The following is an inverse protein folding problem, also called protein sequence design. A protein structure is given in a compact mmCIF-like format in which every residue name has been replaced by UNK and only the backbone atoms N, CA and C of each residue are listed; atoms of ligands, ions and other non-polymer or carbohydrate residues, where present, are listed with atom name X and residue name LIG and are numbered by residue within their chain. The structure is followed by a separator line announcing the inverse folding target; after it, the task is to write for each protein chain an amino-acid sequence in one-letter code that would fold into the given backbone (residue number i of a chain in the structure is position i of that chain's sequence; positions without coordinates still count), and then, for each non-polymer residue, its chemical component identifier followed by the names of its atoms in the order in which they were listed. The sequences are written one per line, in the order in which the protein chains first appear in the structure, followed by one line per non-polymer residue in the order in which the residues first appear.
data_IF_869974156826
#
_entry.id   IF_869974156826
#
_cell.length_a   1.000
_cell.length_b   1.000
_cell.length_c   1.000
_cell.angle_alpha   90.00
_cell.angle_beta   90.00
_cell.angle_gamma   90.00
#
_symmetry.space_group_name_H-M   'P 1'
#
loop_
_entity.id
_entity.type
_entity.pdbx_description
1 polymer ?
#
# COMPACT_ATOMS: atom_id res chain seq x y z
N UNK A 1 -9.13 43.59 9.66
CA UNK A 1 -10.64 43.44 9.78
C UNK A 1 -11.50 42.02 10.71
N UNK A 2 -11.66 42.64 11.75
CA UNK A 2 -12.55 41.83 13.04
C UNK A 2 -13.78 41.42 12.65
N UNK A 3 -13.62 40.13 12.95
CA UNK A 3 -15.24 39.74 13.40
C UNK A 3 -15.37 38.22 13.68
N UNK A 4 -15.64 37.75 14.74
CA UNK A 4 -17.11 37.70 15.58
C UNK A 4 -17.25 36.58 16.08
N UNK A 5 -17.49 36.06 17.18
CA UNK A 5 -18.02 34.85 17.55
C UNK A 5 -19.50 34.99 17.15
N UNK A 6 -19.63 33.70 17.44
CA UNK A 6 -21.64 32.88 18.05
C UNK A 6 -21.25 31.86 18.73
N UNK A 7 -21.56 31.79 19.85
CA UNK A 7 -22.08 30.74 20.86
C UNK A 7 -23.21 30.42 20.71
N UNK A 8 -23.90 29.21 21.24
CA UNK A 8 -25.41 28.85 21.40
C UNK A 8 -25.16 27.15 21.76
N UNK A 9 -25.13 26.50 22.50
CA UNK A 9 -25.74 26.46 23.86
C UNK A 9 -27.47 26.29 23.83
N UNK A 10 -27.43 24.63 23.59
CA UNK A 10 -28.61 24.21 24.26
C UNK A 10 -28.35 22.80 25.13
N UNK A 11 -28.80 22.82 26.04
CA UNK A 11 -28.87 21.56 27.59
C UNK A 11 -30.31 21.21 27.25
N UNK A 12 -30.36 19.86 27.91
CA UNK A 12 -31.81 19.28 28.27
C UNK A 12 -31.23 17.87 28.44
N UNK A 13 -31.35 17.41 29.80
CA UNK A 13 -32.17 17.14 30.77
C UNK A 13 -32.91 15.61 30.56
N UNK A 14 -32.55 14.88 31.58
CA UNK A 14 -33.26 13.93 32.80
C UNK A 14 -34.61 12.95 32.03
N UNK A 15 -34.16 12.03 32.19
CA UNK A 15 -35.16 10.93 33.17
C UNK A 15 -34.99 10.15 33.91
N UNK A 16 -35.11 10.19 34.96
CA UNK A 16 -35.04 9.41 36.16
C UNK A 16 -36.26 7.92 36.38
N UNK A 17 -36.03 6.90 36.25
CA UNK A 17 -37.57 6.34 36.74
C UNK A 17 -36.73 4.76 36.87
N UNK A 18 -37.13 4.20 38.57
CA UNK A 18 -37.64 3.78 40.00
C UNK A 18 -37.44 2.48 39.43
N UNK A 19 -37.42 1.94 41.37
CA UNK A 19 -37.20 0.75 41.48
C UNK A 19 -38.59 0.04 41.53
N UNK A 20 -38.52 -0.88 41.34
CA UNK A 20 -39.59 -1.49 42.41
C UNK A 20 -38.77 -3.31 42.93
N UNK A 21 -38.70 -3.33 43.76
CA UNK A 21 -38.42 -5.32 44.90
C UNK A 21 -39.50 -5.75 44.54
N UNK A 22 -39.28 -7.27 44.61
CA UNK A 22 -40.46 -8.18 44.50
C UNK A 22 -39.75 -9.22 45.57
N UNK A 23 -40.42 -8.95 46.57
CA UNK A 23 -40.04 -10.19 47.30
C UNK A 23 -40.74 -11.58 46.79
N UNK A 24 -40.45 -12.34 46.89
CA UNK A 24 -41.09 -13.92 46.87
C UNK A 24 -40.52 -15.34 47.96
N UNK A 25 -41.13 -15.37 49.11
CA UNK A 25 -41.11 -15.92 50.03
C UNK A 25 -41.01 -17.94 49.44
N UNK A 26 -40.13 -18.85 50.05
CA UNK A 26 -40.29 -19.92 51.08
C UNK A 26 -40.43 -20.75 49.83
N UNK A 27 -39.63 -22.24 50.21
CA UNK A 27 -39.99 -23.21 49.56
C UNK A 27 -38.52 -24.09 50.24
N UNK A 28 -38.28 -25.17 51.08
CA UNK A 28 -37.17 -25.73 51.74
C UNK A 28 -37.86 -27.02 50.80
N UNK A 29 -36.77 -27.25 50.05
CA UNK A 29 -36.88 -28.73 49.74
C UNK A 29 -35.51 -29.73 50.06
N UNK A 30 -35.59 -30.73 50.59
CA UNK A 30 -34.58 -31.68 50.76
C UNK A 30 -33.40 -32.48 50.40
N UNK A 31 -32.32 -31.73 50.56
CA UNK A 31 -30.99 -32.16 50.15
C UNK A 31 -31.01 -33.39 49.56
N UNK A 32 -30.90 -34.03 49.07
CA UNK A 32 -30.04 -34.85 47.64
C UNK A 32 -28.48 -35.33 48.41
N UNK A 33 -28.43 -36.70 49.37
CA UNK A 33 -26.79 -36.71 49.58
C UNK A 33 -26.43 -36.81 48.35
N UNK A 34 -24.43 -36.15 48.71
CA UNK A 34 -23.45 -36.52 47.98
C UNK A 34 -23.09 -37.79 47.25
N UNK A 35 -22.78 -37.65 46.08
CA UNK A 35 -22.05 -38.75 45.40
C UNK A 35 -20.76 -38.90 45.77
N UNK A 36 -19.68 -39.60 46.31
CA UNK A 36 -18.38 -39.98 46.20
C UNK A 36 -17.91 -39.24 44.90
N UNK A 37 -16.92 -38.58 45.33
CA UNK A 37 -15.93 -37.96 44.33
C UNK A 37 -14.87 -39.46 44.09
N UNK A 38 -15.38 -40.23 43.24
CA UNK A 38 -13.90 -41.05 42.85
C UNK A 38 -12.78 -40.16 42.22
N UNK A 39 -11.79 -39.97 42.56
CA UNK A 39 -10.79 -39.42 41.89
C UNK A 39 -10.67 -39.89 40.65
N UNK A 40 -10.77 -39.31 39.50
CA UNK A 40 -10.18 -39.44 38.00
C UNK A 40 -9.15 -38.34 37.94
N UNK A 41 -7.91 -39.95 37.66
CA UNK A 41 -6.53 -38.96 36.87
C UNK A 41 -6.99 -38.09 35.78
N UNK A 42 -6.41 -37.20 35.68
CA UNK A 42 -6.95 -36.55 34.46
C UNK A 42 -5.76 -37.02 33.18
N UNK A 43 -6.33 -37.49 32.62
CA UNK A 43 -6.03 -38.50 31.10
C UNK A 43 -5.58 -36.62 30.61
N UNK A 44 -4.25 -37.05 30.52
CA UNK A 44 -3.54 -36.26 29.61
C UNK A 44 -3.38 -36.48 27.95
N UNK A 45 -4.97 -36.06 27.61
CA UNK A 45 -4.87 -36.12 25.98
C UNK A 45 -3.67 -34.75 25.70
N UNK A 46 -2.29 -35.62 25.21
CA UNK A 46 -1.83 -34.60 24.19
C UNK A 46 -2.50 -34.73 22.69
N UNK A 47 -2.99 -33.53 22.57
CA UNK A 47 -3.11 -33.20 21.07
C UNK A 47 -2.36 -32.58 20.46
N UNK A 48 -2.14 -33.69 19.41
CA UNK A 48 -1.14 -33.36 18.64
C UNK A 48 -0.81 -31.84 18.07
N UNK A 49 0.11 -30.96 18.29
CA UNK A 49 0.61 -29.67 18.08
C UNK A 49 0.67 -29.75 16.70
N UNK A 50 -0.26 -29.36 15.56
CA UNK A 50 0.30 -29.48 14.44
C UNK A 50 1.00 -28.09 13.85
N UNK A 51 2.26 -28.01 13.83
CA UNK A 51 3.04 -26.67 13.75
C UNK A 51 3.45 -26.60 12.39
N UNK A 52 1.99 -25.88 11.55
CA UNK A 52 2.21 -25.34 10.42
C UNK A 52 3.26 -24.01 9.99
N UNK A 53 4.39 -24.50 9.62
CA UNK A 53 5.23 -23.35 9.44
C UNK A 53 5.07 -22.95 8.08
N UNK A 54 4.36 -21.36 8.54
CA UNK A 54 4.06 -20.74 7.33
C UNK A 54 5.01 -20.02 6.72
N UNK A 55 5.64 -19.80 5.45
CA UNK A 55 6.54 -19.38 5.09
C UNK A 55 6.44 -17.63 5.29
N UNK A 56 5.59 -17.06 5.74
CA UNK A 56 5.15 -15.55 6.02
C UNK A 56 4.90 -15.72 7.48
N UNK A 57 6.14 -15.02 8.44
CA UNK A 57 5.97 -14.84 9.57
C UNK A 57 4.75 -13.34 10.14
N UNK A 58 4.56 -14.04 11.43
CA UNK A 58 3.91 -12.51 12.26
C UNK A 58 4.49 -11.41 12.06
N UNK A 59 4.37 -10.31 11.48
CA UNK A 59 4.74 -8.84 11.86
C UNK A 59 4.06 -7.90 12.95
N UNK A 60 4.39 -7.09 13.55
CA UNK A 60 3.89 -6.26 14.48
C UNK A 60 3.62 -5.22 13.95
N UNK A 61 2.38 -4.85 13.63
CA UNK A 61 1.85 -3.68 12.68
C UNK A 61 2.55 -2.14 12.90
N UNK A 62 2.29 -2.01 14.17
CA UNK A 62 2.79 -0.80 14.98
C UNK A 62 3.88 -0.44 14.55
N UNK A 63 4.94 -1.69 14.65
CA UNK A 63 6.35 -1.85 14.53
C UNK A 63 6.33 -1.27 13.07
N UNK A 64 5.91 -1.61 12.48
CA UNK A 64 5.72 -1.62 10.75
C UNK A 64 5.73 -0.02 10.30
N UNK A 65 4.40 -0.16 10.88
CA UNK A 65 3.69 1.93 10.54
C UNK A 65 5.13 2.71 11.33
N UNK A 66 5.56 2.55 12.34
CA UNK A 66 7.04 3.39 12.78
C UNK A 66 7.95 3.34 11.84
N UNK A 67 8.24 1.77 11.15
CA UNK A 67 9.69 1.96 9.97
C UNK A 67 9.37 2.48 8.75
N UNK A 68 8.20 2.88 8.27
CA UNK A 68 7.70 3.60 7.35
C UNK A 68 7.63 4.87 7.58
N UNK A 69 7.17 5.33 9.25
CA UNK A 69 7.28 6.85 9.36
C UNK A 69 8.79 7.46 9.38
N UNK A 70 10.02 6.52 9.92
CA UNK A 70 11.21 6.68 9.83
C UNK A 70 11.78 7.21 8.67
N UNK A 71 10.85 6.42 7.63
CA UNK A 71 11.66 6.66 6.23
C UNK A 71 11.28 7.87 5.61
N UNK A 72 9.98 8.39 5.84
CA UNK A 72 8.83 8.91 4.89
C UNK A 72 10.13 10.08 4.66
N UNK A 73 10.88 10.79 5.54
CA UNK A 73 11.21 12.22 5.44
C UNK A 73 12.33 11.88 4.43
N UNK A 74 12.88 10.53 4.04
CA UNK A 74 13.91 10.21 2.84
C UNK A 74 13.13 9.88 1.81
N UNK A 75 11.76 9.38 1.92
CA UNK A 75 10.28 9.43 0.97
C UNK A 75 10.72 10.55 -0.02
N UNK A 76 9.88 11.35 0.96
CA UNK A 76 9.80 12.74 0.92
C UNK A 76 11.21 13.19 -0.32
N UNK A 77 12.02 13.11 -0.08
CA UNK A 77 13.72 14.08 -0.20
C UNK A 77 13.85 13.42 -1.76
N UNK A 78 13.01 11.97 -2.51
CA UNK A 78 13.07 11.15 -3.42
C UNK A 78 12.03 12.05 -4.40
N UNK A 79 10.83 12.56 -3.75
CA UNK A 79 9.43 12.87 -4.23
C UNK A 79 10.20 14.48 -4.53
N UNK A 80 10.78 14.94 -3.40
CA UNK A 80 11.19 16.61 -4.15
C UNK A 80 12.43 16.65 -5.36
N UNK A 81 12.93 15.46 -5.41
CA UNK A 81 14.19 15.66 -6.68
C UNK A 81 13.16 15.26 -8.32
N UNK A 82 12.05 14.68 -8.04
CA UNK A 82 11.30 14.27 -8.85
C UNK A 82 10.29 15.83 -9.46
N UNK A 83 9.88 16.30 -8.62
CA UNK A 83 9.35 17.28 -8.72
C UNK A 83 10.27 18.54 -9.23
N UNK A 84 11.63 19.03 -9.38
CA UNK A 84 12.29 19.38 -9.41
C UNK A 84 12.40 18.85 -11.39
N UNK A 85 12.06 17.79 -11.73
CA UNK A 85 12.01 17.15 -13.40
C UNK A 85 10.80 17.69 -13.73
N UNK A 86 9.47 17.47 -13.12
CA UNK A 86 8.47 17.33 -13.33
C UNK A 86 7.52 18.28 -12.09
N UNK A 87 7.24 19.40 -12.34
CA UNK A 87 6.25 20.49 -11.38
C UNK A 87 5.35 19.85 -10.96
N UNK A 88 4.28 19.41 -11.85
CA UNK A 88 2.89 18.73 -11.26
C UNK A 88 3.18 16.84 -11.27
N UNK A 89 4.15 16.36 -11.11
CA UNK A 89 4.44 15.02 -10.57
C UNK A 89 2.94 14.87 -9.14
N UNK A 90 2.62 14.22 -9.42
CA UNK A 90 1.72 13.20 -7.54
C UNK A 90 1.19 12.08 -8.04
N UNK A 91 0.47 11.76 -7.39
CA UNK A 91 -0.27 10.05 -7.08
C UNK A 91 0.12 8.90 -6.00
N UNK A 92 -0.56 7.91 -5.95
CA UNK A 92 -0.59 7.48 -5.17
C UNK A 92 0.76 6.55 -5.47
N UNK A 93 1.44 5.98 -4.27
CA UNK A 93 2.57 4.71 -4.66
C UNK A 93 2.01 3.78 -3.36
N UNK A 94 2.38 2.63 -3.72
CA UNK A 94 2.04 1.55 -3.05
C UNK A 94 3.53 0.67 -3.14
N UNK A 95 4.04 0.53 -1.72
CA UNK A 95 5.16 -0.62 -1.97
C UNK A 95 4.75 -1.96 -1.06
N UNK A 96 5.63 -2.79 -1.32
CA UNK A 96 5.21 -4.19 -1.07
C UNK A 96 6.79 -4.54 -0.43
N UNK A 97 7.26 -4.86 0.77
CA UNK A 97 8.48 -5.61 1.55
C UNK A 97 8.34 -6.44 2.06
N UNK A 98 9.52 -7.85 1.27
CA UNK A 98 9.64 -8.66 2.08
C UNK A 98 10.44 -8.21 3.41
N UNK A 99 10.62 -8.99 4.72
CA UNK A 99 11.58 -8.57 6.02
C UNK A 99 11.72 -9.85 5.71
N UNK A 100 13.34 -10.02 6.41
CA UNK A 100 14.06 -11.20 6.65
C UNK A 100 13.82 -11.33 7.79
N UNK A 101 14.29 -12.86 8.66
CA UNK A 101 13.97 -12.60 9.78
C UNK A 101 15.08 -11.87 10.91
N UNK A 102 15.84 -11.09 10.33
CA UNK A 102 16.59 -10.66 11.19
C UNK A 102 16.57 -8.76 10.96
N UNK A 103 15.39 -8.45 10.11
CA UNK A 103 14.89 -7.38 10.12
C UNK A 103 15.57 -6.75 9.07
N UNK A 104 16.50 -7.34 8.20
CA UNK A 104 16.64 -6.53 7.14
C UNK A 104 15.62 -6.99 5.28
N UNK A 105 15.21 -6.09 4.54
CA UNK A 105 14.77 -6.33 3.74
C UNK A 105 15.39 -6.98 2.38
N UNK A 106 14.34 -8.02 2.18
CA UNK A 106 15.04 -9.28 1.41
C UNK A 106 14.45 -8.86 -0.19
N UNK A 107 13.32 -8.13 -0.30
CA UNK A 107 13.38 -7.37 -1.50
C UNK A 107 12.39 -6.41 -1.21
N UNK A 108 11.92 -5.56 -2.23
CA UNK A 108 11.04 -4.56 -2.08
C UNK A 108 10.75 -3.89 -3.46
N UNK A 109 9.11 -3.82 -3.65
CA UNK A 109 8.71 -3.30 -5.16
C UNK A 109 7.71 -3.00 -5.00
N UNK A 110 7.05 -2.06 -6.42
CA UNK A 110 6.32 -0.82 -6.58
C UNK A 110 4.55 -2.37 -6.38
N UNK A 111 4.04 -1.92 -5.81
CA UNK A 111 3.21 -2.84 -5.79
C UNK A 111 1.82 -2.40 -6.82
N UNK A 112 1.49 -1.09 -6.93
CA UNK A 112 1.01 -0.36 -7.29
C UNK A 112 1.55 1.37 -7.89
N UNK A 113 1.21 1.88 -8.42
CA UNK A 113 1.85 3.56 -8.74
C UNK A 113 0.57 4.35 -9.90
N UNK A 114 0.03 5.31 -9.58
CA UNK A 114 -0.10 6.34 -10.35
C UNK A 114 0.96 7.58 -10.39
N UNK A 115 2.10 7.49 -9.42
CA UNK A 115 3.06 8.26 -9.37
C UNK A 115 3.61 8.42 -10.92
N UNK A 116 4.13 7.97 -11.49
CA UNK A 116 4.18 7.91 -13.10
C UNK A 116 6.01 8.34 -13.31
N UNK A 117 7.13 8.37 -12.01
CA UNK A 117 8.28 8.29 -12.35
C UNK A 117 9.30 7.36 -11.75
N UNK A 118 9.70 6.62 -12.67
CA UNK A 118 10.54 5.63 -12.29
C UNK A 118 11.21 6.28 -11.98
N UNK A 119 12.24 6.80 -11.55
CA UNK A 119 14.06 7.55 -11.33
C UNK A 119 13.37 7.94 -9.45
N UNK A 120 12.21 8.55 -9.11
CA UNK A 120 11.57 8.74 -8.15
C UNK A 120 11.23 7.85 -7.42
N UNK A 121 10.37 6.65 -8.19
CA UNK A 121 10.10 5.10 -7.75
C UNK A 121 11.41 4.67 -7.02
N UNK A 122 12.64 3.87 -8.34
CA UNK A 122 13.57 3.37 -7.65
C UNK A 122 14.59 4.39 -6.60
N UNK A 123 14.35 5.46 -6.41
CA UNK A 123 15.05 6.11 -4.69
C UNK A 123 14.36 5.67 -3.85
N UNK A 124 13.23 5.62 -3.96
CA UNK A 124 12.23 5.16 -2.75
C UNK A 124 12.19 3.91 -2.31
N UNK A 125 12.48 3.16 -3.66
CA UNK A 125 12.31 1.55 -3.41
C UNK A 125 14.01 1.31 -2.31
N UNK A 126 15.09 2.27 -3.04
CA UNK A 126 16.64 2.14 -2.28
C UNK A 126 16.20 2.34 -0.67
N UNK A 127 15.68 3.39 -0.83
CA UNK A 127 15.19 4.24 0.65
C UNK A 127 14.74 2.60 1.63
N UNK A 128 13.98 1.84 1.16
CA UNK A 128 13.22 0.78 1.93
C UNK A 128 14.12 -0.27 2.11
N UNK A 129 14.43 0.08 0.91
CA UNK A 129 15.65 -1.67 1.33
C UNK A 129 16.45 -1.19 2.12
N UNK A 130 17.12 -0.64 2.46
CA UNK A 130 18.03 0.41 3.74
C UNK A 130 17.27 0.65 5.15
N UNK A 131 16.13 0.66 4.87
CA UNK A 131 15.42 0.99 6.06
C UNK A 131 15.65 -0.57 7.19
N UNK A 132 15.71 -0.19 8.12
CA UNK A 132 15.51 -1.62 9.32
C UNK A 132 14.48 -1.75 9.62
N UNK A 133 14.00 -3.23 9.45
CA UNK A 133 12.75 -3.25 9.64
C UNK A 133 12.35 -4.27 11.31
N UNK A 134 11.32 -4.33 11.89
CA UNK A 134 11.16 -5.08 13.15
C UNK A 134 11.01 -6.48 12.79
N UNK A 135 12.04 -6.98 13.63
CA UNK A 135 12.16 -8.80 13.11
C UNK A 135 10.73 -9.59 12.83
N UNK A 136 10.75 -10.48 11.60
CA UNK A 136 9.12 -11.18 11.63
C UNK A 136 9.22 -12.27 13.30
N UNK A 137 8.21 -12.98 12.93
CA UNK A 137 8.42 -14.35 14.03
C UNK A 137 7.69 -15.15 13.52
N UNK A 138 8.25 -16.06 13.36
CA UNK A 138 8.18 -17.89 12.68
C UNK A 138 8.35 -17.49 11.28
N UNK A 139 9.40 -16.47 10.59
CA UNK A 139 9.47 -16.99 9.22
C UNK A 139 9.83 -15.24 8.57
N UNK A 140 9.68 -14.97 7.26
CA UNK A 140 9.99 -14.07 6.83
C UNK A 140 8.65 -13.39 7.06
N UNK A 141 8.68 -11.67 7.40
CA UNK A 141 7.55 -10.79 6.91
C UNK A 141 7.44 -10.43 5.76
N UNK A 142 6.16 -9.68 5.77
CA UNK A 142 5.27 -8.95 4.69
C UNK A 142 5.38 -7.66 5.40
N UNK A 143 6.04 -6.42 4.88
CA UNK A 143 5.41 -4.99 5.18
C UNK A 143 4.50 -4.24 3.85
N UNK A 144 3.45 -3.62 3.81
CA UNK A 144 2.94 -3.35 3.24
C UNK A 144 2.33 -1.84 3.43
N UNK A 145 2.44 -0.02 2.69
CA UNK A 145 1.86 0.76 2.52
C UNK A 145 1.83 1.33 1.63
N UNK A 146 1.35 2.60 1.48
CA UNK A 146 0.53 3.44 0.33
C UNK A 146 1.35 5.14 1.02
N UNK A 147 1.96 5.93 -0.08
CA UNK A 147 2.04 6.95 0.07
C UNK A 147 1.26 7.97 -1.05
N UNK A 148 0.48 9.15 -0.73
CA UNK A 148 0.01 9.78 -1.88
C UNK A 148 0.99 11.34 -1.80
N UNK A 149 1.35 11.53 -3.10
CA UNK A 149 2.25 12.77 -3.00
C UNK A 149 1.02 13.79 -4.33
N UNK A 150 1.11 14.81 -3.57
CA UNK A 150 0.07 16.35 -4.21
C UNK A 150 0.94 16.80 -4.44
N UNK A 151 0.71 17.59 -6.06
CA UNK A 151 1.77 18.51 -6.30
C UNK A 151 1.92 19.76 -5.79
N UNK A 152 2.28 20.81 -6.01
CA UNK A 152 1.73 22.13 -5.21
C UNK A 152 0.41 22.46 -6.23
N UNK A 153 0.18 23.29 -5.01
CA UNK A 153 -1.41 23.81 -5.91
C UNK A 153 -0.87 25.23 -6.59
N UNK A 154 0.13 25.83 -6.85
CA UNK A 154 0.35 26.52 -7.94
C UNK A 154 0.47 25.56 -9.43
N UNK A 155 0.49 24.67 -9.17
CA UNK A 155 0.72 24.02 -10.72
C UNK A 155 -0.39 23.62 -11.25
N UNK A 156 -0.39 23.60 -12.36
CA UNK A 156 -2.13 23.12 -13.23
C UNK A 156 -1.38 21.38 -13.58
N UNK A 157 -2.52 20.78 -13.22
CA UNK A 157 -2.38 19.35 -13.09
C UNK A 157 -2.50 18.89 -14.60
N UNK A 158 -1.81 17.68 -14.84
CA UNK A 158 -2.03 17.29 -16.58
C UNK A 158 -3.33 16.81 -16.77
N UNK A 159 -3.24 16.85 -18.31
CA UNK A 159 -4.52 16.48 -19.10
C UNK A 159 -4.78 14.80 -18.70
N UNK A 160 -5.85 14.35 -18.32
CA UNK A 160 -5.92 13.01 -18.01
C UNK A 160 -6.51 12.36 -19.33
N UNK A 161 -5.59 11.31 -19.46
CA UNK A 161 -5.78 10.88 -20.97
C UNK A 161 -6.23 9.21 -20.55
N UNK A 162 -6.90 9.07 -21.51
CA UNK A 162 -7.40 7.78 -21.26
C UNK A 162 -5.89 6.35 -22.39
N UNK A 163 -5.80 5.03 -22.12
CA UNK A 163 -5.37 4.64 -22.93
C UNK A 163 -5.36 4.55 -24.31
N UNK A 164 -6.68 4.61 -24.99
CA UNK A 164 -6.33 4.77 -26.44
C UNK A 164 -6.09 6.04 -27.25
N UNK A 165 -5.61 6.92 -26.17
CA UNK A 165 -4.98 8.47 -26.60
C UNK A 165 -3.58 8.25 -26.95
N UNK A 166 -3.07 6.71 -26.51
CA UNK A 166 -1.96 6.47 -26.86
C UNK A 166 -2.17 6.10 -28.21
N UNK A 167 -3.12 5.67 -28.64
CA UNK A 167 -3.49 5.60 -30.15
C UNK A 167 -2.15 4.47 -31.03
N UNK A 168 -1.81 4.43 -32.34
CA UNK A 168 -0.89 3.45 -32.67
C UNK A 168 0.39 3.46 -32.30
N UNK A 169 0.96 3.89 -32.08
CA UNK A 169 2.33 4.06 -30.94
C UNK A 169 2.07 3.09 -30.48
N UNK A 170 1.65 3.12 -29.06
CA UNK A 170 0.99 2.09 -27.81
C UNK A 170 1.33 0.95 -28.63
N UNK A 171 0.22 0.68 -29.62
CA UNK A 171 -0.58 -0.98 -29.91
C UNK A 171 0.93 -1.15 -30.71
N UNK A 172 1.95 -0.51 -31.22
CA UNK A 172 3.11 -1.18 -32.15
C UNK A 172 4.33 -1.65 -30.76
N UNK A 173 4.09 -0.92 -29.90
CA UNK A 173 5.00 -1.18 -28.66
C UNK A 173 4.20 -2.61 -27.31
N UNK A 174 3.36 -2.86 -27.51
CA UNK A 174 3.03 -3.75 -26.73
C UNK A 174 3.64 -5.30 -26.88
N UNK A 175 4.24 -5.58 -28.29
CA UNK A 175 5.01 -6.55 -27.80
C UNK A 175 6.38 -6.62 -27.43
N UNK A 176 6.75 -5.62 -27.21
CA UNK A 176 8.20 -5.46 -27.06
C UNK A 176 7.97 -5.15 -25.12
N UNK A 177 7.03 -4.56 -24.43
CA UNK A 177 6.31 -4.84 -23.25
C UNK A 177 6.02 -6.02 -22.56
N UNK A 178 5.19 -6.85 -23.45
CA UNK A 178 4.64 -8.02 -22.75
C UNK A 178 6.14 -8.80 -23.00
N UNK A 179 7.03 -8.59 -23.98
CA UNK A 179 8.29 -9.28 -23.67
C UNK A 179 9.18 -8.81 -22.73
N UNK A 180 9.32 -7.62 -22.03
CA UNK A 180 10.01 -7.67 -21.16
C UNK A 180 9.37 -8.05 -20.06
N UNK A 181 7.90 -7.94 -19.67
CA UNK A 181 6.94 -8.72 -18.45
C UNK A 181 7.30 -10.44 -18.43
N UNK A 182 7.10 -10.82 -19.71
CA UNK A 182 7.37 -11.95 -19.69
C UNK A 182 8.67 -12.61 -19.42
N UNK A 183 10.03 -12.17 -20.21
CA UNK A 183 11.60 -12.27 -19.36
C UNK A 183 11.37 -12.48 -17.92
N UNK A 184 10.75 -11.32 -17.51
CA UNK A 184 11.22 -11.30 -15.83
C UNK A 184 9.99 -11.97 -15.11
N UNK A 185 9.08 -12.96 -15.73
CA UNK A 185 8.52 -13.98 -15.23
C UNK A 185 7.30 -13.33 -14.50
N UNK A 186 7.04 -11.60 -15.10
CA UNK A 186 6.09 -10.77 -14.10
C UNK A 186 4.86 -11.82 -14.27
N UNK A 187 3.22 -11.20 -13.49
CA UNK A 187 2.40 -11.41 -14.04
C UNK A 187 1.35 -10.63 -14.75
N UNK A 188 1.35 -9.45 -14.04
CA UNK A 188 0.90 -7.44 -14.54
C UNK A 188 1.41 -6.77 -14.01
N UNK A 189 1.61 -5.76 -15.32
CA UNK A 189 2.47 -4.70 -14.88
C UNK A 189 1.45 -3.32 -15.21
N UNK A 190 1.85 -2.21 -14.75
CA UNK A 190 1.30 -0.84 -14.62
C UNK A 190 2.05 -0.02 -15.27
N UNK A 191 1.80 0.79 -16.12
CA UNK A 191 2.81 2.03 -16.67
C UNK A 191 1.60 2.77 -16.25
N UNK A 192 2.49 4.16 -15.19
CA UNK A 192 2.16 6.11 -15.56
C UNK A 192 2.94 6.50 -16.49
N UNK A 193 2.46 7.48 -17.63
CA UNK A 193 3.04 8.36 -18.21
C UNK A 193 2.43 9.58 -17.86
N UNK A 194 3.65 10.99 -17.97
CA UNK A 194 3.39 12.00 -18.48
C UNK A 194 3.94 12.09 -19.77
N UNK A 195 3.63 12.67 -20.82
CA UNK A 195 3.53 12.98 -21.91
C UNK A 195 3.55 14.37 -22.41
N UNK A 196 4.96 14.97 -22.79
CA UNK A 196 4.80 16.66 -23.12
C UNK A 196 3.98 16.83 -24.67
N UNK A 197 3.87 18.17 -24.24
CA UNK A 197 3.08 18.51 -25.93
C UNK A 197 3.72 18.12 -27.18
N UNK A 198 5.10 17.50 -27.28
CA UNK A 198 5.31 17.61 -28.55
C UNK A 198 4.75 15.62 -28.58
N UNK A 199 4.54 14.96 -27.54
CA UNK A 199 4.15 13.52 -27.65
C UNK A 199 5.09 12.76 -27.00
N UNK A 200 6.13 13.36 -26.40
CA UNK A 200 7.38 12.41 -25.42
C UNK A 200 7.32 12.46 -24.49
N UNK A 201 7.21 11.16 -23.99
CA UNK A 201 7.35 10.78 -22.39
C UNK A 201 8.30 12.02 -21.35
N UNK A 202 7.81 12.67 -20.64
CA UNK A 202 8.59 13.19 -19.65
C UNK A 202 9.17 11.97 -18.63
N UNK A 203 7.85 11.22 -18.18
CA UNK A 203 8.57 10.65 -17.42
C UNK A 203 7.46 9.23 -17.04
N UNK A 204 8.35 7.75 -17.15
CA UNK A 204 7.68 6.64 -17.15
C UNK A 204 7.61 6.14 -15.58
N UNK A 205 6.52 5.68 -14.97
CA UNK A 205 6.65 5.25 -13.45
C UNK A 205 6.00 4.00 -14.18
N UNK A 206 6.56 2.49 -13.38
CA UNK A 206 5.74 1.04 -13.22
C UNK A 206 5.50 0.23 -12.23
N UNK A 207 4.56 -0.44 -11.82
CA UNK A 207 4.19 -1.24 -10.69
C UNK A 207 4.27 -2.33 -11.19
N UNK A 208 3.74 -3.08 -10.40
CA UNK A 208 3.79 -4.53 -10.41
C UNK A 208 2.79 -5.10 -9.58
N UNK A 209 2.28 -6.21 -9.90
CA UNK A 209 1.13 -7.81 -8.86
C UNK A 209 2.02 -8.25 -7.77
N UNK A 210 3.25 -8.82 -8.67
CA UNK A 210 4.39 -9.08 -7.69
C UNK A 210 5.75 -8.52 -8.18
N UNK A 211 6.35 -9.24 -7.03
CA UNK A 211 8.15 -8.73 -7.02
C UNK A 211 9.15 -8.70 -8.15
N UNK A 212 8.88 -10.14 -9.12
CA UNK A 212 9.08 -10.05 -10.64
C UNK A 212 9.33 -9.32 -11.53
N UNK A 213 8.13 -8.30 -11.26
CA UNK A 213 7.73 -7.01 -12.17
C UNK A 213 8.62 -5.85 -11.76
N UNK A 214 9.27 -5.61 -10.31
CA UNK A 214 10.57 -4.85 -10.05
C UNK A 214 11.64 -5.28 -11.03
N UNK A 215 11.90 -6.43 -11.66
CA UNK A 215 13.22 -6.51 -13.02
C UNK A 215 12.29 -6.09 -13.99
N UNK A 216 11.41 -6.38 -14.44
CA UNK A 216 10.70 -5.99 -15.78
C UNK A 216 10.98 -4.40 -15.86
N UNK A 217 10.72 -3.39 -15.07
CA UNK A 217 10.06 -1.77 -14.64
C UNK A 217 11.59 -1.46 -15.62
N UNK A 218 12.79 -1.17 -15.52
CA UNK A 218 13.36 -0.37 -16.39
C UNK A 218 13.25 -0.96 -18.00
N UNK A 219 13.46 -2.29 -18.67
CA UNK A 219 12.86 -2.51 -19.57
C UNK A 219 11.13 -1.68 -19.99
N UNK A 220 10.59 -2.08 -19.60
CA UNK A 220 9.47 -1.52 -19.47
C UNK A 220 9.62 0.02 -19.68
N UNK A 221 10.05 0.56 -19.11
CA UNK A 221 10.37 2.24 -18.87
C UNK A 221 11.16 2.74 -20.21
N UNK A 222 12.37 1.93 -20.43
CA UNK A 222 13.36 2.27 -21.15
C UNK A 222 12.14 2.08 -22.44
N UNK A 223 11.95 0.95 -22.83
CA UNK A 223 11.28 0.80 -24.31
C UNK A 223 9.87 2.11 -24.23
N UNK A 224 8.89 2.82 -23.42
CA UNK A 224 8.11 3.52 -23.16
C UNK A 224 8.58 4.97 -23.71
N UNK A 225 9.49 5.04 -22.85
CA UNK A 225 10.53 6.35 -23.30
C UNK A 225 10.85 6.90 -24.48
N UNK A 226 10.98 6.02 -25.49
CA UNK A 226 11.52 6.09 -26.98
C UNK A 226 10.22 5.97 -28.04
N UNK A 227 9.31 6.22 -27.59
CA UNK A 227 8.10 6.46 -28.54
C UNK A 227 7.73 7.72 -28.63
N UNK A 228 7.30 8.14 -29.03
CA UNK A 228 6.67 9.71 -29.77
C UNK A 228 5.07 9.10 -29.42
N UNK A 229 4.33 9.31 -28.57
CA UNK A 229 2.95 9.74 -28.71
C UNK A 229 1.92 10.78 -30.00
N UNK A 230 0.53 10.70 -30.15
CA UNK A 230 0.09 11.69 -30.04
C UNK A 230 0.44 12.88 -29.43
N UNK A 231 0.35 14.19 -29.67
CA UNK A 231 0.44 15.51 -28.98
C UNK A 231 -0.78 15.99 -27.95
N UNK A 232 -0.85 16.05 -26.72
CA UNK A 232 -1.95 16.55 -26.09
C UNK A 232 -2.55 17.58 -26.27
N UNK A 233 -1.96 18.42 -27.42
CA UNK A 233 -2.43 19.88 -26.99
C UNK A 233 -1.34 20.32 -26.33
N UNK A 234 -1.69 21.96 -25.71
CA UNK A 234 -0.99 22.93 -25.20
C UNK A 234 -0.66 22.46 -23.85
N UNK A 235 -0.60 21.25 -23.12
CA UNK A 235 0.03 20.81 -21.93
C UNK A 235 -0.06 19.88 -22.07
N UNK A 236 1.14 19.35 -21.20
CA UNK A 236 1.14 18.09 -20.77
C UNK A 236 0.04 17.02 -20.36
N UNK A 237 0.20 15.87 -20.29
CA UNK A 237 -0.80 14.60 -20.42
C UNK A 237 -0.51 13.76 -18.99
N UNK A 238 -1.18 13.14 -18.62
CA UNK A 238 -0.99 11.55 -17.41
C UNK A 238 -1.59 11.12 -18.19
N UNK A 239 -1.03 9.69 -18.02
CA UNK A 239 -2.22 8.49 -18.52
C UNK A 239 -1.49 7.11 -17.78
N UNK A 240 -2.68 6.47 -17.17
CA UNK A 240 -2.09 4.62 -16.83
C UNK A 240 -2.69 3.56 -17.56
N UNK A 241 -1.47 2.43 -17.98
CA UNK A 241 -2.06 1.32 -18.42
C UNK A 241 -1.64 -0.02 -17.91
N UNK A 242 -2.41 -0.82 -18.72
CA UNK A 242 -1.88 -2.23 -18.06
C UNK A 242 -1.33 -2.99 -19.47
N UNK A 243 0.00 -3.65 -18.83
CA UNK A 243 0.32 -4.52 -19.49
C UNK A 243 0.58 -5.85 -19.15
N UNK A 244 -0.37 -6.45 -19.50
CA UNK A 244 -1.08 -8.06 -19.42
C UNK A 244 0.06 -9.22 -20.44
#
# INVERSE_FOLDING_TARGET
MKFTRLLRGSTTLVAVSALAPVLGCGGAAPEPAAPEMVDAEPVQTSRPSMSSRSEIGGMNEEKVQAAFQRASPRLSRCYEKGVERIPYLGGEIRFKVRVAEDGTARWAFVKDSTLGDRDTEACMLKVLKATRWPKPVGGEGLAENSFTFEPSSDERPPVPWTPDQLGTPYKKARPALESCRSQAGASQLKATLYIDTDGKPLSVGVSSADERGEDAAECVAGALREITFPSPGSYASKVSVDID
#
